data_IF_754643805938
#
_entry.id   IF_754643805938
#
_cell.length_a   1.000
_cell.length_b   1.000
_cell.length_c   1.000
_cell.angle_alpha   90.00
_cell.angle_beta   90.00
_cell.angle_gamma   90.00
#
_symmetry.space_group_name_H-M   'P 1'
#
loop_
_entity.id
_entity.type
_entity.pdbx_description
1 polymer ?
#
# COMPACT_ATOMS: atom_id res chain seq x y z
N UNK A 1 12.76 -1.91 13.76
CA UNK A 1 11.38 -3.83 13.67
C UNK A 1 10.36 -3.35 14.15
N UNK A 2 10.42 -3.92 15.33
CA UNK A 2 9.51 -3.82 16.48
C UNK A 2 8.25 -2.57 16.43
N UNK A 3 8.74 -1.79 16.05
CA UNK A 3 7.87 -0.61 15.79
C UNK A 3 7.31 -0.80 14.45
N UNK A 4 7.67 -0.93 13.24
CA UNK A 4 7.45 -0.48 11.81
C UNK A 4 6.19 -1.76 11.70
N UNK A 5 6.35 -2.74 12.77
CA UNK A 5 5.04 -4.04 12.55
C UNK A 5 4.02 -3.72 13.32
N UNK A 6 4.47 -3.03 13.83
CA UNK A 6 3.39 -2.13 14.84
C UNK A 6 2.46 -1.05 14.40
N UNK A 7 3.17 -0.33 13.52
CA UNK A 7 2.43 0.60 12.36
C UNK A 7 2.16 -0.17 11.40
N UNK A 8 2.30 -0.93 10.79
CA UNK A 8 1.78 -2.11 9.60
C UNK A 8 0.09 -2.35 10.44
N UNK A 9 0.54 -2.96 11.35
CA UNK A 9 -1.04 -3.26 12.32
C UNK A 9 -1.93 -2.51 12.48
N UNK A 10 -1.34 -0.94 12.75
CA UNK A 10 -2.09 -0.36 13.18
C UNK A 10 -3.15 0.33 11.68
N UNK A 11 -1.94 0.66 10.27
CA UNK A 11 -2.30 1.35 9.26
C UNK A 11 -3.73 -0.29 8.64
N UNK A 12 -3.68 -1.73 8.87
CA UNK A 12 -4.55 -2.59 8.35
C UNK A 12 -5.75 -2.91 9.29
N UNK A 13 -5.65 -2.28 10.24
CA UNK A 13 -6.08 -1.93 11.56
C UNK A 13 -7.61 -0.81 10.95
N UNK A 14 -6.78 0.66 11.31
CA UNK A 14 -7.73 1.42 10.73
C UNK A 14 -8.56 1.59 9.25
N UNK A 15 -8.04 0.78 8.62
CA UNK A 15 -8.56 1.26 7.02
C UNK A 15 -9.07 -0.11 6.51
N UNK A 16 -10.46 0.06 6.11
CA UNK A 16 -11.07 -0.92 5.47
C UNK A 16 -10.26 -2.13 3.96
N UNK A 17 -9.36 -1.14 3.38
CA UNK A 17 -8.92 -1.63 2.34
C UNK A 17 -7.58 -1.01 2.47
N UNK A 18 -6.22 -1.83 2.07
CA UNK A 18 -4.82 -1.13 2.76
C UNK A 18 -4.00 -1.84 1.33
N UNK A 19 -3.31 -0.56 0.60
CA UNK A 19 -3.10 -1.34 -0.89
C UNK A 19 -1.30 -0.88 -0.61
N UNK A 20 -0.50 -1.58 0.14
CA UNK A 20 1.25 -1.44 -0.30
C UNK A 20 1.35 -1.51 -1.63
N UNK A 21 2.22 -0.80 -2.16
CA UNK A 21 2.72 -0.53 -3.38
C UNK A 21 3.80 0.11 -4.13
N UNK A 22 3.83 0.25 -4.87
CA UNK A 22 5.31 0.46 -5.73
C UNK A 22 5.08 2.46 -6.65
N UNK A 23 5.44 3.19 -5.62
CA UNK A 23 4.97 4.26 -6.25
C UNK A 23 3.38 4.94 -5.56
N UNK A 24 2.63 5.71 -6.08
CA UNK A 24 1.70 6.09 -5.86
C UNK A 24 0.08 5.54 -6.72
N UNK A 25 -1.09 5.56 -6.13
CA UNK A 25 -2.24 5.59 -7.15
C UNK A 25 -2.29 6.18 -8.42
N UNK A 26 -1.87 7.52 -8.34
CA UNK A 26 -1.62 8.57 -9.49
C UNK A 26 -0.46 8.08 -10.29
N UNK A 27 0.94 7.80 -10.07
CA UNK A 27 1.99 7.72 -10.35
C UNK A 27 2.14 6.12 -9.62
N UNK A 28 1.99 5.16 -10.46
CA UNK A 28 2.72 3.99 -9.94
C UNK A 28 3.89 3.45 -10.73
N UNK A 29 4.95 3.08 -9.90
CA UNK A 29 6.28 2.63 -10.49
C UNK A 29 6.50 1.11 -11.16
N UNK A 30 5.46 0.30 -10.63
CA UNK A 30 5.55 -1.04 -11.16
C UNK A 30 4.19 -1.38 -11.77
N UNK A 31 4.09 -2.10 -12.89
CA UNK A 31 3.12 -2.72 -13.22
C UNK A 31 2.14 -3.60 -13.05
N UNK A 32 2.16 -4.73 -11.94
CA UNK A 32 1.74 -5.31 -11.17
C UNK A 32 1.02 -3.72 -9.70
N UNK A 33 1.76 -2.96 -9.18
CA UNK A 33 1.25 -1.96 -9.03
C UNK A 33 -0.06 -1.11 -9.39
N UNK A 34 0.34 -0.87 -10.67
CA UNK A 34 -0.54 -0.35 -11.83
C UNK A 34 -1.94 -1.39 -12.21
N UNK A 35 -1.89 -2.34 -12.22
CA UNK A 35 -3.21 -3.44 -12.38
C UNK A 35 -3.84 -3.70 -11.12
N UNK A 36 -3.05 -3.56 -9.63
CA UNK A 36 -3.98 -3.65 -8.63
C UNK A 36 -4.93 -2.17 -8.78
N UNK A 37 -4.22 -1.03 -8.67
CA UNK A 37 -4.75 0.02 -8.53
C UNK A 37 -5.73 0.69 -9.64
N UNK A 38 -5.55 -0.50 -10.91
CA UNK A 38 -6.84 -0.12 -12.03
C UNK A 38 -8.22 -1.14 -11.20
N UNK A 39 -7.80 -2.35 -10.88
CA UNK A 39 -8.86 -3.56 -10.50
C UNK A 39 -9.66 -2.46 -9.40
N UNK A 40 -9.13 -1.84 -8.30
CA UNK A 40 -9.43 -1.52 -7.12
C UNK A 40 -10.58 -0.38 -7.39
N UNK A 41 -10.11 1.02 -8.10
CA UNK A 41 -10.86 1.58 -9.39
C UNK A 41 -11.83 0.83 -9.50
N UNK A 42 -11.44 0.12 -10.52
CA UNK A 42 -13.21 -0.76 -10.97
C UNK A 42 -13.67 -1.16 -10.74
N UNK A 43 -13.81 -1.66 -9.49
CA UNK A 43 -14.63 -2.42 -8.33
C UNK A 43 -15.34 -0.88 -7.43
N UNK A 44 -14.08 0.19 -7.46
CA UNK A 44 -15.07 1.50 -6.66
C UNK A 44 -14.53 1.55 -5.00
N UNK A 45 -13.95 1.03 -4.69
CA UNK A 45 -13.78 0.59 -3.24
C UNK A 45 -12.37 1.87 -2.69
N UNK A 46 -12.72 2.58 -1.49
CA UNK A 46 -11.85 3.27 -1.09
C UNK A 46 -10.71 2.45 -0.84
N UNK A 47 -9.63 2.81 -0.57
CA UNK A 47 -8.17 1.79 -0.20
C UNK A 47 -7.14 2.74 0.21
N UNK A 48 -6.77 3.03 1.34
CA UNK A 48 -5.49 3.52 1.25
C UNK A 48 -4.00 2.80 1.00
N UNK A 49 -3.68 4.08 -0.04
CA UNK A 49 -2.01 3.69 -0.81
C UNK A 49 -1.24 3.86 0.47
N UNK A 50 0.22 3.10 0.28
CA UNK A 50 1.10 3.31 0.90
C UNK A 50 2.49 2.66 -0.04
N UNK A 51 3.21 3.67 -0.34
CA UNK A 51 4.48 3.69 -0.88
C UNK A 51 5.51 3.41 -0.44
N UNK A 52 5.87 1.61 -0.66
CA UNK A 52 7.08 0.91 -0.34
C UNK A 52 7.99 1.12 -0.71
N UNK A 53 8.29 1.65 -1.49
CA UNK A 53 9.54 2.79 -2.13
C UNK A 53 10.15 4.10 -1.11
N UNK A 54 9.28 4.77 -1.09
CA UNK A 54 9.44 5.85 0.63
C UNK A 54 9.93 5.40 1.55
N UNK A 55 9.40 4.13 1.73
CA UNK A 55 9.38 3.84 3.37
C UNK A 55 10.19 2.44 2.76
N UNK A 56 11.58 2.13 3.03
CA UNK A 56 12.30 0.81 2.88
C UNK A 56 12.04 -0.09 4.30
N UNK A 57 12.13 0.35 5.69
CA UNK A 57 11.75 -0.06 6.67
C UNK A 57 10.69 -1.07 6.73
N UNK A 58 9.30 -0.43 6.06
CA UNK A 58 8.05 -1.20 5.80
C UNK A 58 8.15 -2.11 4.35
N UNK A 59 8.78 -2.21 3.21
CA UNK A 59 8.81 -3.00 2.37
C UNK A 59 10.10 -4.26 2.74
N UNK A 60 10.70 -3.96 3.59
CA UNK A 60 11.19 -4.92 4.52
C UNK A 60 10.69 -5.97 5.09
N UNK A 61 9.45 -5.13 5.85
CA UNK A 61 9.15 -5.97 6.54
C UNK A 61 7.52 -6.88 6.42
N UNK A 62 6.78 -6.25 5.03
CA UNK A 62 5.76 -7.35 4.44
C UNK A 62 6.55 -8.40 3.72
#
# INVERSE_FOLDING_TARGET
MADVIEDIRREVGENKVVLYMKGTPSFPMCGFSAATVKVLREIGVPFKAIDVLAEPEKREAI
#
